data_IF_011019381026
#
_entry.id   IF_011019381026
#
_cell.length_a   1.000
_cell.length_b   1.000
_cell.length_c   1.000
_cell.angle_alpha   90.00
_cell.angle_beta   90.00
_cell.angle_gamma   90.00
#
_symmetry.space_group_name_H-M   'P 1'
#
loop_
_entity.id
_entity.type
_entity.pdbx_description
1 polymer ?
#
# COMPACT_ATOMS: atom_id res chain seq x y z
N UNK A 1 -23.40 7.58 1.91
CA UNK A 1 -22.41 7.72 1.89
C UNK A 1 -21.54 9.64 1.86
N UNK A 2 -20.42 9.11 1.38
CA UNK A 2 -19.35 10.79 0.91
C UNK A 2 -19.47 11.28 -0.07
N UNK A 3 -19.25 10.51 -1.00
CA UNK A 3 -19.65 10.53 -2.36
C UNK A 3 -18.60 11.97 -3.01
N UNK A 4 -17.13 12.42 -2.52
CA UNK A 4 -16.08 12.74 -2.71
C UNK A 4 -14.83 12.41 -1.91
N UNK A 5 -14.59 11.42 -1.70
CA UNK A 5 -13.33 10.85 -1.72
C UNK A 5 -12.47 11.12 -2.43
N UNK A 6 -11.49 11.55 -1.86
CA UNK A 6 -10.03 12.16 -2.75
C UNK A 6 -8.96 12.40 -1.67
N UNK A 7 -7.68 12.45 -2.00
CA UNK A 7 -6.71 12.59 -1.43
C UNK A 7 -6.71 14.04 -0.38
N UNK A 8 -7.03 15.28 -1.48
CA UNK A 8 -7.42 16.48 -0.88
C UNK A 8 -7.94 16.06 0.70
N UNK A 9 -9.17 15.65 0.44
CA UNK A 9 -10.49 15.64 1.69
C UNK A 9 -9.90 14.33 2.78
N UNK A 10 -8.36 13.53 2.65
CA UNK A 10 -7.97 13.49 3.54
C UNK A 10 -6.89 13.32 4.46
N UNK A 11 -6.74 13.98 5.72
CA UNK A 11 -6.09 15.35 6.07
C UNK A 11 -5.22 14.26 7.25
N UNK A 12 -4.22 14.71 7.58
CA UNK A 12 -3.08 13.84 8.21
C UNK A 12 -3.60 15.06 9.60
N UNK A 13 -3.34 14.23 11.10
CA UNK A 13 -4.20 14.71 12.06
C UNK A 13 -2.29 16.31 12.73
N UNK A 14 -1.51 15.24 13.12
CA UNK A 14 -0.51 16.05 13.87
C UNK A 14 0.80 14.88 13.63
N UNK A 15 1.46 14.88 12.19
CA UNK A 15 2.74 14.08 12.15
C UNK A 15 3.70 14.27 12.74
N UNK A 16 4.00 15.23 13.68
CA UNK A 16 5.27 15.47 14.95
C UNK A 16 4.92 14.21 15.86
N UNK A 17 3.53 14.65 16.04
CA UNK A 17 2.90 13.60 17.77
C UNK A 17 2.24 12.66 17.53
N UNK A 18 1.79 12.12 16.08
CA UNK A 18 0.74 11.09 15.66
C UNK A 18 1.09 10.81 14.32
N UNK A 19 2.27 10.22 13.75
CA UNK A 19 2.54 9.92 12.49
C UNK A 19 1.30 8.82 11.74
N UNK A 20 1.20 9.58 10.51
CA UNK A 20 0.21 8.83 9.99
C UNK A 20 -1.11 8.87 10.01
N UNK A 21 -1.48 9.37 11.15
CA UNK A 21 -3.09 9.68 12.06
C UNK A 21 -3.86 10.44 10.62
N UNK A 22 -5.20 10.14 10.21
CA UNK A 22 -5.68 10.72 9.00
C UNK A 22 -7.22 10.81 10.11
N UNK A 23 -7.64 11.93 8.83
CA UNK A 23 -9.03 12.41 8.99
C UNK A 23 -9.91 12.61 8.05
N UNK A 24 -11.28 12.23 7.53
CA UNK A 24 -11.63 12.44 6.44
C UNK A 24 -12.26 13.35 6.70
N UNK A 25 -12.65 14.70 6.06
CA UNK A 25 -13.27 16.01 6.13
C UNK A 25 -14.06 16.13 4.65
N UNK A 26 -14.86 17.24 4.86
CA UNK A 26 -15.66 17.79 3.52
C UNK A 26 -16.68 16.85 3.64
N UNK A 27 -17.88 16.93 4.26
CA UNK A 27 -19.10 16.20 4.50
C UNK A 27 -20.18 17.28 3.54
N UNK A 28 -19.44 17.78 2.56
CA UNK A 28 -20.65 18.70 2.12
C UNK A 28 -21.73 17.90 1.24
N UNK A 29 -20.86 17.03 0.51
CA UNK A 29 -21.93 15.80 -0.80
C UNK A 29 -22.37 14.45 0.38
N UNK A 30 -22.04 14.55 1.55
CA UNK A 30 -22.67 13.48 2.42
C UNK A 30 -24.42 13.89 2.16
N UNK A 31 -24.83 12.52 1.84
CA UNK A 31 -25.84 12.28 1.65
C UNK A 31 -26.82 10.66 2.02
N UNK A 32 -27.75 10.40 2.19
CA UNK A 32 -28.13 8.66 2.01
C UNK A 32 -27.89 8.60 0.47
N UNK A 33 -27.68 7.09 0.06
CA UNK A 33 -28.10 6.94 -1.22
C UNK A 33 -29.15 6.60 -2.04
N UNK A 34 -30.29 6.80 -1.30
CA UNK A 34 -31.70 6.76 -1.07
C UNK A 34 -32.18 8.09 -1.46
N UNK A 35 -31.59 9.21 -1.37
CA UNK A 35 -32.00 10.30 -1.48
C UNK A 35 -31.10 10.95 -2.72
N UNK A 36 -30.28 9.81 -3.88
CA UNK A 36 -29.51 10.09 -4.93
C UNK A 36 -30.82 9.76 -5.86
N UNK A 37 -30.69 10.75 -7.00
CA UNK A 37 -31.22 10.20 -8.10
C UNK A 37 -30.31 9.21 -9.56
N UNK A 38 -31.47 8.18 -9.47
CA UNK A 38 -30.72 7.35 -10.98
C UNK A 38 -29.68 8.38 -11.89
N UNK A 39 -28.83 8.18 -12.33
CA UNK A 39 -27.98 9.52 -13.38
C UNK A 39 -27.28 10.78 -12.63
N UNK A 40 -27.59 10.58 -11.46
CA UNK A 40 -27.11 11.76 -10.50
C UNK A 40 -25.78 11.67 -10.86
N UNK A 41 -25.12 13.11 -11.46
CA UNK A 41 -23.09 13.10 -10.83
C UNK A 41 -22.84 13.44 -9.91
N UNK A 42 -22.41 12.02 -9.53
CA UNK A 42 -21.40 12.72 -7.80
C UNK A 42 -20.21 12.30 -8.17
N UNK A 43 -19.10 12.37 -7.00
CA UNK A 43 -17.62 12.14 -7.17
C UNK A 43 -16.93 12.68 -7.98
N UNK A 44 -15.83 13.44 -7.94
CA UNK A 44 -14.74 13.63 -8.71
C UNK A 44 -14.13 13.27 -9.65
N UNK A 45 -14.16 13.11 -11.07
CA UNK A 45 -14.45 12.32 -12.14
C UNK A 45 -13.19 11.55 -11.71
N UNK A 46 -11.80 11.40 -11.74
CA UNK A 46 -10.90 10.63 -11.29
C UNK A 46 -10.73 9.84 -10.80
N UNK A 47 -12.04 9.77 -9.64
CA UNK A 47 -12.41 9.44 -8.00
C UNK A 47 -14.07 8.12 -8.57
N UNK A 48 -14.28 8.48 -9.55
CA UNK A 48 -15.79 8.24 -9.79
C UNK A 48 -15.80 6.71 -9.84
N UNK A 49 -16.90 6.30 -9.82
CA UNK A 49 -17.21 4.81 -9.42
C UNK A 49 -18.07 4.24 -10.76
N UNK A 50 -18.05 3.39 -11.24
CA UNK A 50 -18.73 2.53 -12.66
C UNK A 50 -20.06 3.30 -12.60
N UNK A 51 -20.85 2.53 -11.51
CA UNK A 51 -22.22 3.02 -11.48
C UNK A 51 -23.00 4.11 -11.92
N UNK A 52 -22.09 5.18 -11.21
CA UNK A 52 -21.92 6.88 -11.01
C UNK A 52 -21.74 6.92 -12.86
N UNK A 53 -20.77 6.43 -13.22
CA UNK A 53 -20.83 6.65 -14.80
C UNK A 53 -21.45 6.28 -15.68
N UNK A 54 -22.24 5.33 -15.40
CA UNK A 54 -23.41 4.63 -15.78
C UNK A 54 -24.67 5.11 -15.95
N UNK A 55 -24.72 6.04 -14.63
CA UNK A 55 -25.92 6.87 -14.36
C UNK A 55 -26.83 5.21 -13.50
N UNK A 56 -26.58 4.35 -12.88
CA UNK A 56 -27.53 3.40 -12.72
C UNK A 56 -27.36 3.19 -11.13
N UNK A 57 -28.33 2.91 -10.24
CA UNK A 57 -28.54 3.51 -8.52
C UNK A 57 -27.21 2.90 -7.77
N UNK A 58 -27.24 4.13 -7.25
CA UNK A 58 -25.31 4.15 -6.39
C UNK A 58 -25.85 3.45 -4.83
N UNK A 59 -24.51 2.98 -4.32
CA UNK A 59 -24.91 2.64 -2.91
C UNK A 59 -23.77 3.44 -2.19
N UNK A 60 -23.46 2.91 -0.92
CA UNK A 60 -22.04 3.35 -0.27
C UNK A 60 -20.96 2.42 -0.50
N UNK A 61 -21.19 2.09 -1.73
CA UNK A 61 -19.99 1.00 -2.46
C UNK A 61 -18.84 1.87 -3.35
N UNK A 62 -19.67 2.86 -3.45
CA UNK A 62 -19.20 4.08 -4.35
C UNK A 62 -18.18 4.38 -3.76
N UNK A 63 -18.31 4.72 -2.35
CA UNK A 63 -17.26 5.52 -1.19
C UNK A 63 -15.79 4.82 -1.42
N UNK A 64 -15.98 3.22 -1.29
CA UNK A 64 -15.09 2.34 -1.43
C UNK A 64 -14.52 1.98 -2.89
N UNK A 65 -14.70 2.04 -3.61
CA UNK A 65 -14.15 2.84 -5.32
C UNK A 65 -13.04 3.80 -5.08
N UNK A 66 -13.93 4.80 -4.85
CA UNK A 66 -13.02 6.04 -4.32
C UNK A 66 -11.96 6.09 -3.57
N UNK A 67 -12.03 5.44 -2.30
CA UNK A 67 -10.57 5.14 -1.36
C UNK A 67 -9.61 4.08 -2.04
N UNK A 68 -10.35 3.15 -3.27
CA UNK A 68 -9.47 2.35 -3.62
C UNK A 68 -8.71 2.78 -4.73
N UNK A 69 -9.09 3.76 -5.33
CA UNK A 69 -8.18 4.62 -6.23
C UNK A 69 -7.51 5.39 -5.66
N UNK A 70 -7.75 6.04 -4.11
CA UNK A 70 -6.85 6.78 -3.42
C UNK A 70 -5.64 5.60 -2.76
N UNK A 71 -6.05 4.78 -2.76
CA UNK A 71 -5.11 3.67 -2.49
C UNK A 71 -4.30 3.23 -3.31
N UNK A 72 -4.62 2.89 -4.76
CA UNK A 72 -3.88 2.95 -5.74
C UNK A 72 -2.75 4.04 -5.98
N UNK A 73 -3.41 5.71 -5.86
CA UNK A 73 -2.56 6.74 -6.16
C UNK A 73 -1.25 6.95 -4.73
N UNK A 74 -1.83 6.38 -4.12
CA UNK A 74 -0.28 6.63 -2.46
C UNK A 74 0.49 5.07 -2.94
N UNK A 75 0.27 4.09 -3.39
CA UNK A 75 1.07 3.03 -3.39
C UNK A 75 1.85 3.24 -4.42
N UNK A 76 0.94 3.55 -5.87
CA UNK A 76 1.89 3.85 -7.24
C UNK A 76 2.94 5.24 -7.02
N UNK A 77 2.33 6.74 -5.88
CA UNK A 77 3.22 7.51 -5.57
C UNK A 77 3.88 8.02 -6.43
N UNK A 78 3.90 8.31 -7.47
CA UNK A 78 4.74 8.83 -8.76
C UNK A 78 5.72 9.87 -8.51
N UNK A 79 7.13 8.64 -7.59
CA UNK A 79 7.95 9.23 -7.74
C UNK A 79 9.47 8.58 -7.88
N UNK A 80 9.67 7.80 -8.95
CA UNK A 80 10.83 7.35 -9.54
C UNK A 80 12.00 8.28 -8.94
N UNK A 81 12.56 8.10 -8.00
CA UNK A 81 14.07 8.18 -7.68
C UNK A 81 13.87 9.57 -6.50
N UNK A 82 13.71 9.89 -5.27
CA UNK A 82 13.52 10.69 -4.42
C UNK A 82 13.44 10.18 -3.23
N UNK A 83 14.73 10.38 -2.47
CA UNK A 83 14.89 10.15 -0.98
C UNK A 83 15.45 8.12 -0.86
N UNK A 84 16.00 7.50 -1.74
CA UNK A 84 16.52 6.39 -1.47
C UNK A 84 18.24 6.28 -1.09
N UNK A 85 17.75 5.23 -0.20
CA UNK A 85 19.81 5.44 0.78
C UNK A 85 20.77 4.99 -0.84
N UNK A 86 21.90 5.19 -0.72
CA UNK A 86 23.18 4.51 -1.70
C UNK A 86 22.55 3.06 -2.05
N UNK A 87 22.08 2.18 -0.90
CA UNK A 87 22.28 0.62 -1.35
C UNK A 87 20.73 0.25 -2.04
N UNK A 88 19.41 1.38 -1.54
CA UNK A 88 18.40 0.88 -2.19
C UNK A 88 18.50 1.53 -3.96
N UNK A 89 19.41 2.73 -4.25
CA UNK A 89 19.64 2.93 -5.73
C UNK A 89 20.79 1.75 -6.63
N UNK A 90 21.34 1.74 -6.02
CA UNK A 90 22.52 0.45 -6.21
C UNK A 90 21.15 -0.68 -6.49
N UNK A 91 20.24 -1.54 -5.97
CA UNK A 91 19.52 -2.51 -6.16
C UNK A 91 18.68 -1.77 -7.58
N UNK A 92 18.00 -1.06 -7.31
CA UNK A 92 17.29 -0.53 -9.10
C UNK A 92 18.11 -0.60 -9.83
N UNK A 93 19.62 -0.33 -9.90
CA UNK A 93 20.63 -0.39 -11.47
C UNK A 93 20.80 -1.88 -11.53
N UNK A 94 20.65 -2.75 -10.84
CA UNK A 94 20.80 -4.13 -10.75
C UNK A 94 19.55 -4.35 -11.89
N UNK A 95 18.47 -4.29 -11.03
CA UNK A 95 17.41 -4.44 -11.43
C UNK A 95 16.69 -4.23 -13.01
N UNK A 96 17.35 -2.85 -13.33
CA UNK A 96 16.79 -2.43 -14.35
C UNK A 96 18.01 -2.61 -15.68
N UNK A 97 19.15 -2.66 -15.64
CA UNK A 97 20.16 -2.86 -16.30
C UNK A 97 20.62 -3.89 -16.04
N UNK A 98 20.73 -4.79 -15.09
CA UNK A 98 21.50 -5.66 -14.93
C UNK A 98 22.86 -5.81 -13.85
N UNK A 99 23.13 -6.80 -13.67
CA UNK A 99 24.71 -6.43 -12.57
C UNK A 99 25.98 -5.69 -13.69
N UNK A 100 26.43 -5.27 -12.44
CA UNK A 100 27.70 -4.82 -13.42
C UNK A 100 29.08 -5.97 -13.33
N UNK A 101 29.46 -5.35 -14.48
CA UNK A 101 30.17 -6.85 -14.90
C UNK A 101 31.70 -6.82 -14.12
N UNK A 102 32.21 -8.09 -13.92
CA UNK A 102 33.28 -8.78 -13.00
C UNK A 102 34.08 -7.71 -12.69
N UNK A 103 34.62 -6.88 -13.81
CA UNK A 103 36.06 -6.41 -13.51
C UNK A 103 35.61 -5.33 -12.58
N UNK A 104 34.54 -4.07 -12.83
CA UNK A 104 33.88 -3.02 -12.08
C UNK A 104 33.67 -3.52 -10.88
N UNK A 105 32.78 -4.64 -10.32
CA UNK A 105 32.50 -5.20 -9.01
C UNK A 105 34.13 -6.02 -8.64
N UNK A 106 35.36 -5.98 -8.91
CA UNK A 106 36.31 -6.32 -8.01
C UNK A 106 37.82 -5.24 -7.83
N UNK A 107 37.03 -4.13 -9.10
CA UNK A 107 38.35 -3.08 -8.82
C UNK A 107 37.14 -1.85 -7.89
N UNK A 108 35.81 -1.73 -7.77
CA UNK A 108 35.26 -1.35 -6.78
C UNK A 108 35.64 -1.16 -5.32
N UNK A 109 36.15 -0.38 -4.61
CA UNK A 109 36.36 0.06 -3.48
C UNK A 109 35.51 0.14 -2.69
N UNK A 110 34.16 -0.11 -2.67
CA UNK A 110 32.73 -0.07 -1.88
C UNK A 110 31.83 -1.48 -2.82
N UNK A 111 32.56 -2.07 -3.90
CA UNK A 111 31.63 -3.42 -3.72
C UNK A 111 31.17 -3.78 -2.84
N UNK A 112 31.89 -4.08 -1.78
CA UNK A 112 31.50 -5.12 -0.61
C UNK A 112 29.99 -4.55 0.34
N UNK A 113 29.92 -3.13 0.23
CA UNK A 113 29.03 -2.58 0.86
C UNK A 113 27.89 -2.94 -0.02
N UNK A 114 27.66 -3.20 -1.06
CA UNK A 114 26.38 -4.06 -1.53
C UNK A 114 26.38 -5.24 -2.69
N UNK A 115 27.46 -6.09 -2.70
CA UNK A 115 27.49 -7.52 -2.93
C UNK A 115 28.13 -8.07 -2.32
N UNK A 116 27.98 -9.40 -2.46
CA UNK A 116 28.22 -10.63 -1.41
C UNK A 116 29.34 -11.18 -2.30
N UNK A 117 30.63 -11.26 -1.79
CA UNK A 117 31.72 -12.75 -2.81
C UNK A 117 31.13 -13.98 -2.67
N UNK A 118 30.00 -14.88 -3.25
CA UNK A 118 29.86 -16.32 -3.53
C UNK A 118 31.31 -17.63 -3.58
N UNK A 119 32.05 -17.92 -3.03
CA UNK A 119 32.73 -18.88 -3.00
C UNK A 119 32.32 -19.91 -3.59
N UNK A 120 32.50 -20.27 -4.70
CA UNK A 120 31.83 -21.47 -5.13
C UNK A 120 33.08 -22.34 -5.35
N UNK A 121 32.79 -23.85 -6.00
CA UNK A 121 34.00 -24.87 -5.98
C UNK A 121 34.74 -24.96 -7.06
N UNK A 122 34.22 -24.14 -8.46
CA UNK A 122 35.35 -24.34 -9.02
C UNK A 122 35.42 -22.45 -10.09
N UNK A 123 34.71 -21.36 -9.27
CA UNK A 123 34.54 -19.72 -9.37
C UNK A 123 33.96 -19.30 -8.17
N UNK A 124 34.32 -17.71 -8.12
CA UNK A 124 33.69 -16.85 -7.42
C UNK A 124 33.00 -16.43 -7.94
N UNK A 125 32.09 -15.90 -7.58
CA UNK A 125 30.85 -14.90 -8.15
C UNK A 125 30.18 -13.88 -7.13
N UNK A 126 30.04 -12.49 -7.73
CA UNK A 126 29.20 -11.19 -7.12
C UNK A 126 27.96 -11.76 -6.92
N UNK A 127 27.10 -11.43 -5.49
CA UNK A 127 26.10 -11.56 -5.66
C UNK A 127 25.76 -9.95 -4.95
N UNK A 128 24.36 -9.71 -5.85
CA UNK A 128 24.05 -8.45 -5.20
C UNK A 128 23.37 -8.96 -3.46
N UNK A 129 23.89 -8.05 -2.22
CA UNK A 129 23.26 -8.04 -1.30
C UNK A 129 21.82 -7.92 -1.77
N UNK A 130 20.74 -8.67 -1.22
CA UNK A 130 19.80 -8.25 -0.93
C UNK A 130 19.55 -7.72 0.35
N UNK A 131 18.29 -6.42 0.73
CA UNK A 131 18.03 -6.35 1.98
C UNK A 131 17.20 -7.76 2.40
N UNK A 132 16.65 -7.70 3.69
CA UNK A 132 15.58 -8.92 3.44
C UNK A 132 15.07 -7.62 3.05
N UNK A 133 14.67 -7.49 1.24
CA UNK A 133 13.34 -7.54 0.42
C UNK A 133 13.16 -8.96 0.85
N UNK A 134 12.67 -9.64 2.00
CA UNK A 134 11.69 -11.01 2.74
C UNK A 134 10.79 -11.06 1.30
N UNK A 135 10.54 -12.28 1.57
CA UNK A 135 9.29 -13.16 1.14
C UNK A 135 7.65 -12.36 1.66
N UNK A 136 8.19 -11.67 2.71
CA UNK A 136 7.54 -10.52 3.35
C UNK A 136 7.08 -9.68 2.96
N UNK A 137 7.89 -8.83 2.11
CA UNK A 137 7.53 -8.00 1.10
C UNK A 137 6.73 -7.97 0.14
N UNK A 138 7.30 -9.30 -0.67
CA UNK A 138 6.23 -9.51 -1.52
C UNK A 138 4.50 -10.19 -1.79
N UNK A 139 4.80 -10.67 -0.24
CA UNK A 139 3.74 -11.10 0.42
C UNK A 139 2.87 -9.85 0.72
N UNK A 140 3.05 -8.72 1.59
CA UNK A 140 2.69 -7.92 1.58
C UNK A 140 2.04 -6.55 -0.01
N UNK A 141 2.90 -6.65 -0.36
CA UNK A 141 2.19 -6.26 -1.80
C UNK A 141 1.53 -7.14 -2.70
N UNK A 142 1.48 -8.39 -2.28
CA UNK A 142 0.29 -9.28 -2.71
C UNK A 142 -1.24 -9.13 -2.02
N UNK A 143 -0.62 -8.80 -0.77
CA UNK A 143 -2.07 -8.66 0.07
C UNK A 143 -2.24 -7.50 -0.66
N UNK A 144 -1.91 -5.98 -0.41
CA UNK A 144 -1.47 -5.21 -0.73
C UNK A 144 -2.77 -4.82 -2.46
N UNK A 145 -2.44 -5.41 -3.50
CA UNK A 145 -3.02 -5.78 -4.82
C UNK A 145 -4.16 -6.86 -4.68
N UNK A 146 -4.24 -7.36 -3.73
CA UNK A 146 -5.54 -8.24 -3.27
C UNK A 146 -6.89 -7.28 -2.55
N UNK A 147 -6.31 -6.62 -1.83
CA UNK A 147 -7.09 -6.15 -1.25
C UNK A 147 -7.86 -4.49 -2.40
N UNK A 148 -6.72 -4.29 -2.99
CA UNK A 148 -7.45 -3.17 -3.98
C UNK A 148 -8.25 -3.76 -5.40
N UNK A 149 -7.75 -4.82 -5.65
CA UNK A 149 -9.08 -5.75 -6.41
C UNK A 149 -10.32 -5.70 -6.10
N UNK A 150 -10.37 -5.83 -4.75
CA UNK A 150 -11.39 -6.11 -4.04
C UNK A 150 -12.28 -4.67 -4.30
N UNK A 151 -11.62 -3.58 -4.18
CA UNK A 151 -11.85 -2.49 -3.97
C UNK A 151 -12.50 -1.96 -5.17
N UNK A 152 -11.72 -2.27 -6.17
CA UNK A 152 -11.69 -1.55 -7.43
C UNK A 152 -12.68 -2.86 -8.44
N UNK A 153 -13.77 -3.28 -7.47
CA UNK A 153 -14.49 -4.04 -8.29
C UNK A 153 -15.38 -3.67 -9.20
N UNK A 154 -15.47 -3.67 -10.45
CA UNK A 154 -16.84 -2.88 -11.21
C UNK A 154 -17.98 -2.99 -10.67
N UNK A 155 -18.39 -4.00 -10.35
CA UNK A 155 -19.58 -4.98 -9.74
C UNK A 155 -19.89 -4.01 -8.44
N UNK A 156 -20.74 -2.79 -8.10
CA UNK A 156 -21.10 -2.77 -6.61
C UNK A 156 -21.57 -3.66 -5.70
N UNK A 157 -22.14 -4.75 -6.27
CA UNK A 157 -22.67 -5.93 -5.44
C UNK A 157 -21.62 -6.52 -4.94
N UNK A 158 -20.61 -7.10 -5.76
CA UNK A 158 -19.33 -7.74 -5.71
C UNK A 158 -18.33 -7.12 -4.59
N UNK A 159 -18.53 -5.48 -4.71
CA UNK A 159 -17.36 -5.02 -4.02
C UNK A 159 -17.21 -4.77 -2.83
N UNK A 160 -15.95 -5.45 -1.51
CA UNK A 160 -15.84 -5.03 -0.35
C UNK A 160 -16.56 -4.32 0.27
N UNK A 161 -16.69 -4.28 1.27
CA UNK A 161 -17.54 -3.87 2.13
C UNK A 161 -16.53 -3.10 3.26
N UNK A 162 -16.86 -1.94 3.77
CA UNK A 162 -15.62 -0.97 4.75
C UNK A 162 -15.25 -2.35 5.90
N UNK A 163 -16.65 -3.31 6.10
CA UNK A 163 -16.13 -3.83 7.21
C UNK A 163 -15.30 -5.18 6.80
N UNK A 164 -15.84 -5.78 5.73
CA UNK A 164 -15.16 -7.22 4.71
C UNK A 164 -13.70 -6.74 4.99
N UNK A 165 -12.92 -5.04 4.28
CA UNK A 165 -12.33 -4.17 4.02
C UNK A 165 -11.04 -4.79 5.15
N UNK A 166 -11.66 -4.33 6.71
CA UNK A 166 -10.93 -4.43 8.24
C UNK A 166 -10.41 -5.46 8.41
N UNK A 167 -11.13 -6.44 8.08
CA UNK A 167 -10.49 -7.94 8.12
C UNK A 167 -9.76 -8.12 7.07
N UNK A 168 -9.71 -7.75 6.12
CA UNK A 168 -8.78 -8.00 4.66
C UNK A 168 -7.19 -8.48 5.57
N UNK A 169 -6.65 -8.98 4.93
CA UNK A 169 -5.08 -10.08 5.36
C UNK A 169 -4.05 -8.96 5.36
N UNK A 170 -3.95 -7.62 4.66
CA UNK A 170 -3.37 -6.57 4.48
C UNK A 170 -3.70 -5.80 5.57
N UNK A 171 -4.84 -5.01 6.11
CA UNK A 171 -5.58 -4.40 7.07
C UNK A 171 -4.91 -5.28 8.52
N UNK A 172 -4.89 -6.33 8.56
CA UNK A 172 -4.74 -7.47 9.67
C UNK A 172 -3.35 -7.38 9.73
N UNK A 173 -2.83 -7.24 8.77
CA UNK A 173 -1.09 -7.83 8.74
C UNK A 173 -1.10 -9.65 8.95
N UNK A 174 -1.89 -9.93 8.78
CA UNK A 174 -1.83 -11.92 9.01
C UNK A 174 -0.68 -12.52 7.87
N UNK A 175 -0.38 -11.65 6.88
CA UNK A 175 0.24 -12.36 5.80
C UNK A 175 1.47 -12.71 6.50
N UNK A 176 2.23 -11.70 7.32
CA UNK A 176 3.59 -11.09 7.70
C UNK A 176 3.55 -11.98 9.02
N UNK A 177 4.67 -12.72 9.15
CA UNK A 177 5.57 -13.03 10.20
C UNK A 177 5.04 -12.38 11.39
N UNK A 178 4.77 -13.03 12.46
CA UNK A 178 4.17 -12.13 13.87
C UNK A 178 5.90 -11.60 14.31
N UNK A 179 5.58 -10.66 15.04
CA UNK A 179 6.85 -9.64 15.63
C UNK A 179 7.03 -10.74 17.07
N UNK A 180 7.54 -10.86 17.12
CA UNK A 180 7.89 -11.41 18.82
C UNK A 180 7.51 -10.14 19.97
N UNK A 181 7.76 -9.04 19.96
CA UNK A 181 7.79 -7.66 20.49
C UNK A 181 6.00 -7.50 20.32
N UNK A 182 5.45 -7.60 19.39
CA UNK A 182 4.24 -6.91 19.55
C UNK A 182 3.28 -8.06 20.43
N UNK A 183 3.89 -9.34 20.00
CA UNK A 183 2.78 -10.11 21.28
C UNK A 183 3.17 -9.85 22.75
N UNK A 184 4.26 -9.51 23.38
CA UNK A 184 4.56 -9.16 24.66
C UNK A 184 3.67 -8.18 25.49
N UNK A 185 3.96 -7.03 24.04
CA UNK A 185 3.08 -5.53 24.37
C UNK A 185 1.59 -6.15 24.36
N UNK A 186 0.97 -6.70 24.19
CA UNK A 186 -0.47 -7.21 23.63
C UNK A 186 -0.69 -8.00 25.09
N UNK A 187 0.15 -9.05 25.55
CA UNK A 187 0.29 -9.87 26.94
C UNK A 187 -0.20 -8.89 27.44
N UNK A 188 0.91 -7.72 27.32
CA UNK A 188 1.14 -6.25 28.67
C UNK A 188 -0.26 -5.44 28.46
N UNK A 189 -0.93 -5.18 27.77
CA UNK A 189 -2.05 -4.70 27.77
C UNK A 189 -3.33 -5.16 28.22
N UNK A 190 -3.06 -6.96 27.46
CA UNK A 190 -4.41 -7.43 28.17
C UNK A 190 -4.60 -7.83 30.19
N UNK A 191 -2.88 -7.40 30.26
CA UNK A 191 -2.71 -7.96 31.74
C UNK A 191 -3.32 -6.43 32.48
N UNK A 192 -3.01 -5.43 32.38
CA UNK A 192 -3.84 -4.14 32.66
C UNK A 192 -5.15 -3.66 32.37
N UNK A 193 -5.88 -4.53 31.72
CA UNK A 193 -7.23 -4.37 31.22
C UNK A 193 -8.09 -5.54 32.54
N UNK A 194 -7.73 -6.17 32.53
CA UNK A 194 -8.06 -7.47 33.84
C UNK A 194 -7.79 -7.08 35.33
N UNK A 195 -7.44 -6.00 35.49
CA UNK A 195 -6.93 -5.30 37.21
C UNK A 195 -7.55 -3.95 37.28
#
# INVERSE_FOLDING_TARGET
MHADIKPDNIMLVNQSQQPYRVKLIDFGFATSPAKIPCGAVIQALGYRAPEVMLGIPVTESADIWALGCVAAFLYLGYHLFFNMNEYEMMQHFVHMFGQPNKSMLQEGKHSKKYFWMRKGIMKHTWVLKTPPNTESEAEDTAAFLSLLKWMLCVDPIKRITPVEGLGHRFITMKHLPEDPRATEQRMADEFLTRN
#
